data_IF_291607665217
#
_entry.id   IF_291607665217
#
_cell.length_a   1.000
_cell.length_b   1.000
_cell.length_c   1.000
_cell.angle_alpha   90.00
_cell.angle_beta   90.00
_cell.angle_gamma   90.00
#
_symmetry.space_group_name_H-M   'P 1'
#
loop_
_entity.id
_entity.type
_entity.pdbx_description
1 polymer ?
#
# COMPACT_ATOMS: atom_id res chain seq x y z
N UNK A 1 6.23 18.38 64.80
CA UNK A 1 6.22 17.33 63.70
C UNK A 1 5.21 17.18 62.86
N UNK A 2 3.82 17.70 62.90
CA UNK A 2 3.11 17.82 61.38
C UNK A 2 3.04 18.10 60.11
N UNK A 3 4.00 18.99 59.83
CA UNK A 3 4.63 19.00 58.38
C UNK A 3 5.24 18.21 57.85
N UNK A 4 5.89 17.38 58.42
CA UNK A 4 6.34 16.59 57.14
C UNK A 4 5.93 15.58 56.83
N UNK A 5 4.96 14.95 57.58
CA UNK A 5 4.14 14.25 57.05
C UNK A 5 3.12 14.40 55.71
N UNK A 6 2.61 15.95 55.47
CA UNK A 6 1.97 16.45 54.50
C UNK A 6 2.74 15.82 53.33
N UNK A 7 4.08 16.62 53.48
CA UNK A 7 5.16 16.56 52.11
C UNK A 7 5.36 15.18 51.56
N UNK A 8 5.28 14.40 52.33
CA UNK A 8 5.72 13.09 52.22
C UNK A 8 4.41 12.42 51.46
N UNK A 9 3.18 12.69 51.66
CA UNK A 9 2.27 12.01 50.86
C UNK A 9 2.27 13.07 49.75
N UNK A 10 2.43 14.55 49.76
CA UNK A 10 2.02 14.72 48.28
C UNK A 10 3.13 14.65 47.57
N UNK A 11 4.81 14.15 47.88
CA UNK A 11 5.39 13.41 47.19
C UNK A 11 5.07 11.72 46.04
N UNK A 12 4.56 11.35 47.25
CA UNK A 12 3.70 9.50 47.05
C UNK A 12 2.63 9.81 46.26
N UNK A 13 1.79 11.37 45.51
CA UNK A 13 0.95 11.36 45.24
C UNK A 13 1.46 11.80 43.76
N UNK A 14 2.22 12.45 43.68
CA UNK A 14 3.24 13.25 42.76
C UNK A 14 3.59 11.93 41.74
N UNK A 15 4.48 10.98 41.85
CA UNK A 15 5.16 9.99 41.82
C UNK A 15 4.10 8.94 41.52
N UNK A 16 3.00 8.52 41.85
CA UNK A 16 1.66 7.80 41.30
C UNK A 16 1.10 8.25 40.43
N UNK A 17 1.21 9.58 39.86
CA UNK A 17 0.50 9.99 38.72
C UNK A 17 1.38 10.03 37.44
N UNK A 18 2.79 9.48 37.66
CA UNK A 18 3.66 10.00 36.38
C UNK A 18 3.19 8.65 35.50
N UNK A 19 2.75 6.94 36.09
CA UNK A 19 2.84 6.09 35.78
C UNK A 19 1.37 5.50 34.77
N UNK A 20 0.61 6.48 35.27
CA UNK A 20 -0.87 6.48 34.89
C UNK A 20 -0.76 7.08 32.73
N UNK A 21 0.23 7.88 32.68
CA UNK A 21 -0.05 8.62 31.45
C UNK A 21 0.57 8.03 30.18
N UNK A 22 1.32 6.79 30.19
CA UNK A 22 2.06 5.87 29.43
C UNK A 22 0.87 4.92 29.08
N UNK A 23 -0.26 4.81 29.75
CA UNK A 23 -1.09 3.61 29.27
C UNK A 23 -1.70 4.03 27.80
N UNK A 24 -0.81 4.13 26.97
CA UNK A 24 -1.68 4.28 25.02
C UNK A 24 -1.02 4.30 23.91
N UNK A 25 0.12 4.74 23.72
CA UNK A 25 0.65 4.60 22.26
C UNK A 25 1.73 3.18 22.21
N UNK A 26 0.66 2.65 20.98
CA UNK A 26 1.45 1.33 20.75
C UNK A 26 2.67 1.90 20.26
N UNK A 27 3.86 1.64 21.12
CA UNK A 27 5.71 2.07 20.28
C UNK A 27 5.52 1.44 18.95
N UNK A 28 4.77 0.58 18.47
CA UNK A 28 5.01 -0.29 17.31
C UNK A 28 4.39 0.70 16.24
N UNK A 29 3.69 1.08 16.57
CA UNK A 29 2.65 1.86 15.72
C UNK A 29 3.60 3.37 15.15
N UNK A 30 4.53 3.97 16.47
CA UNK A 30 5.28 4.51 15.73
C UNK A 30 6.26 4.80 15.30
N UNK A 31 7.05 3.23 15.63
CA UNK A 31 8.25 2.78 14.39
C UNK A 31 7.05 2.65 12.91
N UNK A 32 6.31 2.05 12.91
CA UNK A 32 5.63 1.53 11.50
C UNK A 32 5.69 2.87 11.01
N UNK A 33 5.31 4.27 11.23
CA UNK A 33 5.47 5.24 10.74
C UNK A 33 6.91 5.65 9.89
N UNK A 34 7.44 5.72 10.87
CA UNK A 34 9.07 6.03 10.83
C UNK A 34 9.81 4.77 9.67
N UNK A 35 9.66 3.59 9.38
CA UNK A 35 9.94 2.73 8.33
C UNK A 35 8.87 2.87 7.22
N UNK A 36 7.61 2.61 7.23
CA UNK A 36 6.66 3.63 5.75
C UNK A 36 7.67 4.76 5.29
N UNK A 37 7.89 5.38 6.39
CA UNK A 37 8.30 6.72 5.74
C UNK A 37 9.95 6.91 5.02
N UNK A 38 10.83 5.95 5.80
CA UNK A 38 11.86 5.44 5.39
C UNK A 38 12.02 4.98 3.70
N UNK A 39 11.24 3.61 3.23
CA UNK A 39 10.62 3.29 1.77
C UNK A 39 10.33 4.30 1.50
N UNK A 40 9.40 5.05 1.63
CA UNK A 40 8.38 6.37 0.84
C UNK A 40 9.61 7.51 0.35
N UNK A 41 10.79 7.67 0.87
CA UNK A 41 11.58 8.81 1.04
C UNK A 41 12.44 8.26 -0.15
N UNK A 42 12.68 7.03 -0.45
CA UNK A 42 13.37 6.07 -1.26
C UNK A 42 12.86 6.54 -2.53
N UNK A 43 11.54 6.65 -3.00
CA UNK A 43 10.84 7.03 -3.99
C UNK A 43 11.22 8.45 -4.57
N UNK A 44 12.04 8.75 -5.69
CA UNK A 44 11.58 9.84 -5.91
C UNK A 44 10.45 10.70 -6.69
N UNK A 45 10.05 12.05 -6.04
CA UNK A 45 9.22 12.43 -6.58
C UNK A 45 8.05 12.53 -8.09
N UNK A 46 9.20 12.60 -8.84
CA UNK A 46 8.28 11.73 -10.40
C UNK A 46 8.29 11.09 -10.77
N UNK A 47 8.68 9.80 -9.72
CA UNK A 47 8.05 8.34 -9.81
C UNK A 47 7.27 8.04 -8.80
N UNK A 48 6.25 9.17 -8.14
CA UNK A 48 4.83 9.16 -7.42
C UNK A 48 4.04 9.23 -8.40
N UNK A 49 3.65 8.61 -9.16
CA UNK A 49 2.54 8.49 -9.97
C UNK A 49 0.72 8.17 -9.19
N UNK A 50 -0.09 8.85 -10.36
CA UNK A 50 -1.43 8.74 -9.98
C UNK A 50 -1.81 7.17 -10.64
N UNK A 51 -3.52 7.31 -10.59
CA UNK A 51 -3.85 6.25 -11.03
C UNK A 51 -4.13 6.29 -12.75
N UNK A 52 -4.19 8.10 -13.01
CA UNK A 52 -4.64 8.97 -14.64
C UNK A 52 -3.50 8.20 -15.40
N UNK A 53 -2.19 8.02 -14.64
CA UNK A 53 -0.87 8.27 -15.15
C UNK A 53 -0.45 7.04 -15.50
N UNK A 54 -0.98 6.27 -14.80
CA UNK A 54 -1.03 4.62 -14.77
C UNK A 54 -1.83 4.03 -16.28
N UNK A 55 -3.35 4.83 -16.70
CA UNK A 55 -3.97 4.85 -16.97
C UNK A 55 -3.53 4.79 -18.41
N UNK A 56 -2.42 5.91 -18.80
CA UNK A 56 -2.24 6.36 -19.95
C UNK A 56 -1.36 5.15 -20.22
N UNK A 57 0.04 4.96 -19.39
CA UNK A 57 0.77 4.05 -19.30
C UNK A 57 0.31 2.75 -20.32
N UNK A 58 -0.98 2.24 -19.39
CA UNK A 58 -1.44 0.77 -19.87
C UNK A 58 -2.18 0.91 -21.25
N UNK A 59 -2.90 2.16 -21.14
CA UNK A 59 -3.70 2.43 -23.10
C UNK A 59 -2.19 2.10 -23.93
N UNK A 60 -1.05 2.85 -23.27
CA UNK A 60 0.14 2.43 -24.60
C UNK A 60 0.50 1.09 -24.65
N UNK A 61 0.88 0.61 -23.31
CA UNK A 61 1.44 -0.51 -23.51
C UNK A 61 0.00 -1.75 -23.82
N UNK A 62 -1.15 -1.57 -23.75
CA UNK A 62 -2.09 -1.98 -24.55
C UNK A 62 -2.42 -2.10 -26.39
N UNK A 63 -2.07 -0.93 -26.56
CA UNK A 63 -1.68 -0.42 -27.99
C UNK A 63 -0.54 -1.21 -28.84
N UNK A 64 0.27 -0.90 -27.96
CA UNK A 64 1.97 -1.04 -28.54
C UNK A 64 2.66 -2.41 -28.14
N UNK A 65 2.47 -3.74 -28.18
CA UNK A 65 3.24 -5.12 -28.12
C UNK A 65 4.74 -4.95 -27.99
N UNK A 66 5.46 -3.77 -28.59
CA UNK A 66 6.93 -3.49 -28.75
C UNK A 66 6.80 -2.73 -27.53
N UNK A 67 6.22 -1.32 -26.48
CA UNK A 67 6.35 -0.99 -25.22
C UNK A 67 6.51 -1.83 -24.10
N UNK A 68 4.89 -2.75 -24.55
CA UNK A 68 4.60 -3.73 -23.46
C UNK A 68 5.45 -4.46 -23.06
N UNK A 69 6.25 -4.90 -24.00
CA UNK A 69 7.38 -5.81 -23.49
C UNK A 69 8.62 -5.24 -22.87
N UNK A 70 8.46 -3.80 -22.67
CA UNK A 70 9.65 -2.97 -21.98
C UNK A 70 9.48 -2.16 -20.50
N UNK A 71 7.97 -2.70 -20.66
CA UNK A 71 7.66 -1.83 -19.22
C UNK A 71 7.06 -3.08 -18.01
N UNK A 72 7.21 -3.28 -16.96
CA UNK A 72 6.68 -4.06 -15.72
C UNK A 72 5.36 -3.38 -14.88
N UNK A 73 4.48 -3.53 -15.11
CA UNK A 73 3.04 -3.63 -14.61
C UNK A 73 2.77 -4.51 -14.03
N UNK A 74 3.06 -4.00 -12.46
CA UNK A 74 3.09 -5.02 -11.18
C UNK A 74 2.04 -4.81 -10.19
N UNK A 75 1.17 -5.73 -9.99
CA UNK A 75 0.28 -5.77 -9.14
C UNK A 75 0.95 -6.77 -8.04
N UNK A 76 1.04 -5.95 -7.01
CA UNK A 76 1.40 -7.07 -5.73
C UNK A 76 0.66 -6.91 -4.40
N UNK A 77 -0.72 -7.23 -4.84
CA UNK A 77 -1.81 -7.87 -4.48
C UNK A 77 -1.87 -9.04 -3.69
N UNK A 78 -2.55 -9.77 -3.05
CA UNK A 78 -2.45 -11.56 -2.82
C UNK A 78 -3.06 -12.18 -4.02
N UNK A 79 -3.15 -13.13 -3.60
CA UNK A 79 -3.31 -14.15 -4.91
C UNK A 79 -4.88 -14.47 -4.89
N UNK A 80 -5.40 -14.15 -3.94
CA UNK A 80 -6.95 -14.20 -3.84
C UNK A 80 -7.27 -12.72 -4.80
N UNK A 81 -6.83 -11.89 -4.22
CA UNK A 81 -6.88 -10.50 -4.48
C UNK A 81 -6.83 -10.07 -6.01
N UNK A 82 -5.75 -10.87 -6.49
CA UNK A 82 -5.65 -10.71 -8.11
C UNK A 82 -6.64 -11.84 -8.97
N UNK A 83 -6.60 -12.56 -8.05
CA UNK A 83 -7.92 -13.73 -9.36
C UNK A 83 -9.03 -13.21 -9.38
N UNK A 84 -9.45 -12.54 -8.16
CA UNK A 84 -11.06 -11.93 -8.32
C UNK A 84 -11.31 -10.98 -9.37
N UNK A 85 -10.37 -10.24 -9.55
CA UNK A 85 -9.76 -8.96 -10.50
C UNK A 85 -8.63 -8.22 -10.53
N UNK A 86 -8.23 -8.29 -11.89
CA UNK A 86 -7.36 -7.18 -12.13
C UNK A 86 -6.99 -6.22 -13.13
N UNK A 87 -6.24 -5.69 -13.24
CA UNK A 87 -5.59 -4.53 -14.60
C UNK A 87 -5.42 -5.60 -15.56
N UNK A 88 -5.89 -5.37 -16.55
CA UNK A 88 -5.41 -6.17 -17.88
C UNK A 88 -4.08 -6.38 -18.21
N UNK A 89 -3.69 -7.25 -18.35
CA UNK A 89 -1.97 -6.97 -19.12
C UNK A 89 -0.99 -6.95 -17.44
N UNK A 90 -1.68 -7.41 -16.29
CA UNK A 90 -1.08 -7.02 -15.29
C UNK A 90 0.24 -8.35 -15.14
N UNK A 91 1.57 -7.71 -14.68
CA UNK A 91 2.27 -8.84 -13.83
C UNK A 91 1.89 -9.16 -12.60
N UNK A 92 2.07 -10.33 -11.96
CA UNK A 92 1.92 -10.53 -10.22
C UNK A 92 2.91 -10.99 -9.60
N UNK A 93 2.99 -10.20 -8.40
CA UNK A 93 3.79 -10.03 -7.51
C UNK A 93 3.27 -10.17 -6.34
N UNK A 94 2.93 -11.28 -5.29
CA UNK A 94 1.99 -11.03 -4.05
C UNK A 94 3.60 -10.16 -3.40
N UNK A 95 2.94 -9.31 -2.55
CA UNK A 95 4.39 -8.31 -1.98
C UNK A 95 5.20 -9.00 -0.70
N UNK A 96 4.62 -10.01 -0.08
CA UNK A 96 5.43 -11.18 0.78
C UNK A 96 6.64 -11.81 0.09
N UNK A 97 6.77 -11.63 -1.51
CA UNK A 97 7.42 -12.40 -2.38
C UNK A 97 8.25 -11.63 -3.27
N UNK A 98 8.12 -10.34 -2.78
CA UNK A 98 8.88 -9.12 -3.84
C UNK A 98 10.18 -9.25 -3.63
N UNK A 99 11.08 -10.57 -2.44
CA UNK A 99 12.02 -10.77 -2.88
C UNK A 99 12.71 -11.49 -4.18
N UNK A 100 11.52 -12.02 -4.77
CA UNK A 100 11.52 -12.56 -6.04
C UNK A 100 11.94 -11.65 -7.35
N UNK A 101 11.17 -10.45 -7.48
CA UNK A 101 11.37 -9.67 -8.29
C UNK A 101 12.47 -9.23 -8.94
N UNK A 102 13.79 -9.52 -8.18
CA UNK A 102 15.26 -9.43 -9.03
C UNK A 102 15.40 -10.33 -9.68
N UNK A 103 15.17 -11.64 -8.73
CA UNK A 103 15.47 -12.48 -9.66
C UNK A 103 14.57 -13.04 -10.96
N UNK A 104 13.38 -12.02 -11.25
CA UNK A 104 13.09 -11.90 -12.89
C UNK A 104 13.20 -11.15 -13.71
N UNK A 105 13.19 -9.90 -12.96
CA UNK A 105 13.58 -8.43 -13.64
C UNK A 105 15.26 -7.94 -13.34
N UNK A 106 16.38 -8.52 -14.34
CA UNK A 106 17.72 -8.52 -13.96
C UNK A 106 18.26 -6.94 -14.22
N UNK A 107 17.41 -6.29 -15.21
CA UNK A 107 17.72 -4.82 -15.48
C UNK A 107 17.38 -4.04 -14.54
N UNK A 108 18.42 -3.50 -14.14
CA UNK A 108 18.44 -1.88 -12.98
C UNK A 108 17.53 -0.81 -13.66
N UNK A 109 17.63 -0.70 -14.40
CA UNK A 109 17.15 0.45 -15.70
C UNK A 109 15.87 0.09 -15.74
N UNK A 110 14.80 -1.15 -15.68
CA UNK A 110 13.81 -1.42 -16.10
C UNK A 110 12.62 -0.49 -15.73
N UNK A 111 12.01 -0.30 -16.49
CA UNK A 111 10.74 0.87 -16.11
C UNK A 111 9.63 -0.14 -15.48
N UNK A 112 9.30 0.15 -14.31
CA UNK A 112 8.54 -1.03 -13.35
C UNK A 112 7.45 -0.57 -12.74
N UNK A 113 6.30 -0.37 -12.93
CA UNK A 113 4.96 0.49 -12.45
C UNK A 113 4.20 -0.60 -11.35
N UNK A 114 4.17 -0.03 -9.44
CA UNK A 114 3.35 -0.96 -9.02
C UNK A 114 2.49 -0.55 -7.98
N UNK A 115 1.67 -1.45 -7.93
CA UNK A 115 0.32 -0.60 -7.23
C UNK A 115 -0.11 -2.04 -6.36
N UNK A 116 -1.09 -2.03 -5.49
CA UNK A 116 -1.25 -2.50 -4.82
C UNK A 116 -3.16 -2.24 -4.65
N UNK A 117 -3.54 -2.87 -3.44
CA UNK A 117 -5.21 -2.53 -3.41
C UNK A 117 -5.24 -1.14 -3.21
N UNK A 118 -4.41 -0.15 -2.44
CA UNK A 118 -4.78 1.16 -1.91
C UNK A 118 -3.09 1.80 -1.55
N UNK A 119 -2.34 1.60 -2.12
CA UNK A 119 -1.04 2.09 -2.33
C UNK A 119 -0.12 1.55 -1.10
N UNK A 120 -0.27 1.03 -0.06
CA UNK A 120 0.34 0.78 1.35
C UNK A 120 0.89 -0.20 1.18
N UNK A 121 0.98 -1.43 0.48
CA UNK A 121 2.13 -2.67 0.53
C UNK A 121 2.83 -2.13 -0.80
N UNK A 122 2.29 -1.54 -1.78
CA UNK A 122 3.09 -0.93 -3.12
C UNK A 122 4.23 0.13 -2.77
N UNK A 123 4.18 0.63 -1.58
CA UNK A 123 4.96 1.64 -0.95
C UNK A 123 6.50 1.07 -0.49
N UNK A 124 6.19 -0.39 0.19
CA UNK A 124 7.06 -1.37 1.10
C UNK A 124 7.89 -1.48 -0.91
N UNK A 125 6.88 -2.29 -1.57
CA UNK A 125 8.07 -2.97 -2.72
C UNK A 125 8.64 -2.05 -3.14
N UNK A 126 7.95 -1.03 -3.74
CA UNK A 126 8.77 0.20 -4.12
C UNK A 126 10.51 0.43 -3.71
N UNK A 127 10.22 1.25 -2.62
CA UNK A 127 11.17 1.49 -1.42
C UNK A 127 11.88 0.27 -1.44
N UNK A 128 11.28 -1.24 -1.28
CA UNK A 128 12.60 -2.19 -1.52
C UNK A 128 13.00 -2.33 -2.97
N UNK A 129 12.59 -1.91 -3.75
CA UNK A 129 13.31 -1.99 -5.38
C UNK A 129 14.24 -0.95 -5.35
N UNK A 130 13.93 0.25 -5.19
CA UNK A 130 15.09 1.61 -4.90
C UNK A 130 16.11 0.57 -4.10
N UNK A 131 15.92 0.38 -3.02
CA UNK A 131 17.09 -0.06 -1.69
C UNK A 131 17.90 -1.38 -2.47
N UNK A 132 17.67 -1.77 -3.50
CA UNK A 132 17.83 -2.83 -4.33
C UNK A 132 18.91 -2.42 -5.25
N UNK A 133 18.48 -1.26 -5.97
CA UNK A 133 19.26 -0.72 -6.65
C UNK A 133 18.48 -0.45 -8.31
N UNK A 134 17.27 -0.84 -8.45
CA UNK A 134 16.24 -0.34 -9.76
C UNK A 134 16.42 1.37 -9.59
N UNK A 135 16.15 1.88 -10.43
CA UNK A 135 16.47 3.29 -10.71
C UNK A 135 14.74 3.79 -11.51
N UNK A 136 14.18 3.37 -12.17
CA UNK A 136 13.02 3.36 -12.51
C UNK A 136 11.66 3.23 -12.10
N UNK A 137 11.57 2.99 -10.76
CA UNK A 137 10.44 2.31 -10.02
C UNK A 137 9.78 3.33 -9.88
N UNK A 138 8.15 3.20 -10.70
CA UNK A 138 7.09 4.05 -10.34
C UNK A 138 5.79 3.34 -8.78
N UNK A 139 5.59 4.69 -8.48
CA UNK A 139 4.75 3.94 -7.30
C UNK A 139 3.20 4.62 -7.72
N UNK A 140 2.12 3.41 -7.55
CA UNK A 140 1.13 4.41 -7.69
C UNK A 140 0.53 4.64 -6.74
N UNK A 141 0.11 6.38 -6.02
CA UNK A 141 -0.20 6.65 -4.97
C UNK A 141 -1.60 7.34 -4.84
N UNK A 142 -1.96 7.93 -4.35
CA UNK A 142 -3.57 8.43 -3.99
C UNK A 142 -3.32 10.49 -4.75
N UNK A 143 -4.54 10.59 -4.95
CA UNK A 143 -4.36 12.00 -6.12
C UNK A 143 -5.92 12.84 -6.01
N UNK A 144 -5.70 14.02 -5.28
CA UNK A 144 -7.00 14.47 -6.24
C UNK A 144 -6.85 15.27 -7.63
N UNK A 145 -7.80 15.19 -7.89
CA UNK A 145 -8.42 15.82 -9.11
C UNK A 145 -9.80 16.43 -9.44
N UNK A 146 -10.22 17.58 -9.65
CA UNK A 146 -11.16 18.41 -10.06
C UNK A 146 -11.91 18.22 -8.42
N UNK A 147 -11.08 18.19 -7.69
CA UNK A 147 -11.53 18.30 -6.18
C UNK A 147 -11.89 17.18 -5.67
N UNK A 148 -11.83 16.11 -6.62
CA UNK A 148 -12.19 14.77 -6.28
C UNK A 148 -11.23 14.15 -5.76
N UNK A 149 -11.40 13.18 -4.41
CA UNK A 149 -9.86 12.59 -4.11
C UNK A 149 -10.10 11.14 -4.55
N UNK A 150 -8.74 10.44 -5.00
CA UNK A 150 -8.83 9.14 -5.68
C UNK A 150 -7.31 8.15 -4.69
N UNK A 151 -8.34 6.92 -4.08
CA UNK A 151 -6.89 6.11 -3.87
C UNK A 151 -6.18 6.37 -4.44
N UNK A 152 -5.00 5.39 -4.08
CA UNK A 152 -4.12 4.81 -5.18
C UNK A 152 -4.34 3.82 -5.48
N UNK A 153 -3.50 2.80 -6.33
CA UNK A 153 -3.73 1.01 -6.72
C UNK A 153 -5.51 0.96 -7.16
N UNK A 154 -5.84 -0.01 -7.22
CA UNK A 154 -6.82 -1.35 -7.84
C UNK A 154 -8.40 0.01 -7.37
N UNK A 155 -7.99 0.73 -6.19
CA UNK A 155 -9.38 1.11 -5.56
C UNK A 155 -9.31 2.39 -6.53
N UNK A 156 -8.38 3.71 -6.42
CA UNK A 156 -8.48 4.26 -7.63
C UNK A 156 -8.52 4.25 -8.42
N UNK A 157 -7.81 3.18 -9.62
CA UNK A 157 -8.72 2.65 -10.62
C UNK A 157 -10.01 2.48 -10.91
N UNK A 158 -10.55 2.00 -9.89
CA UNK A 158 -12.17 1.72 -10.13
C UNK A 158 -13.07 2.73 -9.61
N UNK A 159 -12.74 3.87 -8.72
CA UNK A 159 -12.89 5.13 -8.94
C UNK A 159 -12.96 5.93 -9.84
N UNK A 160 -11.98 6.05 -10.62
CA UNK A 160 -11.85 6.48 -11.77
C UNK A 160 -12.65 5.79 -12.90
N UNK A 161 -13.38 4.82 -12.82
CA UNK A 161 -14.25 3.91 -13.80
C UNK A 161 -13.46 3.46 -14.99
N UNK A 162 -11.82 3.06 -14.67
CA UNK A 162 -11.09 2.41 -15.60
C UNK A 162 -11.61 0.65 -15.21
N UNK A 163 -11.37 -0.13 -16.39
CA UNK A 163 -11.45 -1.57 -16.41
C UNK A 163 -10.71 -2.47 -15.94
N UNK A 164 -11.40 -3.77 -15.44
CA UNK A 164 -11.04 -4.79 -15.12
C UNK A 164 -11.19 -5.79 -16.04
N UNK A 165 -10.57 -6.81 -15.51
CA UNK A 165 -10.69 -8.16 -16.12
C UNK A 165 -10.60 -9.55 -14.73
N UNK A 166 -10.96 -10.51 -15.57
CA UNK A 166 -10.73 -12.12 -14.87
C UNK A 166 -11.01 -13.21 -15.51
N UNK A 167 -10.66 -14.22 -15.20
CA UNK A 167 -10.41 -15.27 -15.63
C UNK A 167 -12.29 -15.82 -16.39
N UNK A 168 -13.27 -15.14 -15.74
CA UNK A 168 -14.74 -15.44 -16.10
C UNK A 168 -15.31 -14.96 -17.00
N UNK A 169 -15.24 -13.37 -16.88
CA UNK A 169 -16.24 -12.66 -16.75
C UNK A 169 -15.83 -11.95 -18.23
N UNK A 170 -14.14 -11.79 -18.76
CA UNK A 170 -13.69 -11.12 -19.23
C UNK A 170 -13.73 -9.17 -18.69
N UNK A 171 -13.60 -7.99 -19.50
CA UNK A 171 -13.76 -6.72 -19.35
C UNK A 171 -14.69 -6.58 -18.63
N UNK A 172 -14.80 -5.65 -17.37
CA UNK A 172 -15.81 -5.21 -16.41
C UNK A 172 -15.18 -3.71 -16.05
N UNK A 173 -16.47 -3.21 -15.23
CA UNK A 173 -16.23 -1.99 -14.53
C UNK A 173 -16.60 -2.22 -13.17
N UNK A 174 -16.03 -2.05 -12.30
CA UNK A 174 -16.74 -1.85 -10.77
C UNK A 174 -17.21 -0.57 -10.39
N UNK A 175 -18.47 -0.46 -10.09
CA UNK A 175 -19.30 0.54 -10.00
C UNK A 175 -19.39 1.30 -8.69
N UNK A 176 -19.31 0.42 -7.69
CA UNK A 176 -18.81 0.85 -6.24
C UNK A 176 -18.12 -0.13 -5.80
N UNK A 177 -17.05 0.37 -5.05
CA UNK A 177 -15.96 -0.13 -4.13
C UNK A 177 -16.40 -0.48 -3.15
N UNK A 178 -17.09 -1.24 -2.67
CA UNK A 178 -17.17 -1.31 -0.89
C UNK A 178 -16.33 -1.79 0.07
N UNK A 179 -16.12 -1.35 1.28
CA UNK A 179 -15.46 -2.13 2.50
C UNK A 179 -15.62 -3.48 2.45
N UNK A 180 -14.96 -4.27 2.52
CA UNK A 180 -15.44 -5.55 3.31
C UNK A 180 -15.92 -5.22 4.07
N UNK A 181 -16.85 -6.49 4.22
CA UNK A 181 -17.75 -6.46 5.62
C UNK A 181 -16.90 -6.37 6.85
N UNK A 182 -17.79 -5.86 8.22
CA UNK A 182 -17.30 -5.88 9.28
C UNK A 182 -16.92 -6.66 10.15
N UNK A 183 -15.94 -7.33 10.95
CA UNK A 183 -15.53 -8.31 11.57
C UNK A 183 -16.93 -8.59 12.21
N UNK A 184 -17.74 -8.11 12.36
CA UNK A 184 -18.92 -8.48 13.33
C UNK A 184 -20.35 -9.25 12.65
N UNK A 185 -19.54 -9.20 10.69
CA UNK A 185 -20.44 -9.68 10.04
C UNK A 185 -19.61 -10.95 9.64
N UNK A 186 -18.94 -11.09 9.98
CA UNK A 186 -17.79 -12.36 9.04
C UNK A 186 -18.15 -13.71 10.51
N UNK A 187 -18.96 -14.64 11.01
CA UNK A 187 -18.97 -15.74 11.59
C UNK A 187 -18.49 -16.53 11.84
N UNK A 188 -16.33 -16.26 11.49
CA UNK A 188 -15.60 -17.22 12.14
C UNK A 188 -14.86 -16.66 13.07
N UNK A 189 -15.07 -18.24 13.92
CA UNK A 189 -14.50 -18.13 15.22
C UNK A 189 -13.09 -18.63 14.88
N UNK A 190 -12.61 -18.13 13.91
CA UNK A 190 -10.50 -18.51 13.80
C UNK A 190 -10.32 -16.90 13.85
N UNK A 191 -9.03 -16.93 14.23
CA UNK A 191 -7.91 -15.69 14.68
C UNK A 191 -7.47 -15.64 13.35
N UNK A 192 -7.67 -14.94 12.56
CA UNK A 192 -7.42 -14.28 11.10
C UNK A 192 -6.17 -12.94 11.40
N UNK A 193 -5.31 -12.81 10.89
CA UNK A 193 -3.99 -11.74 11.24
C UNK A 193 -3.93 -11.75 9.35
N UNK A 194 -5.36 -10.34 9.12
CA UNK A 194 -5.69 -10.23 7.98
C UNK A 194 -4.46 -8.93 7.89
N UNK A 195 -3.32 -8.93 6.92
CA UNK A 195 -2.56 -8.00 7.06
C UNK A 195 -3.35 -6.56 6.56
N UNK A 196 -4.87 -6.11 6.61
CA UNK A 196 -5.61 -5.00 5.90
C UNK A 196 -5.99 -4.38 7.05
#
# INVERSE_FOLDING_TARGET
MKKIGIIIVVLALIIGISDFAFAGSNPLKAKEKEVVNSFYAMIPDDHKIDVFKLHEVWQKAMADPAYRKKIYLIDVRSHPEFYAFHIEGTDHFHAGHMYGIPKKIKDPNAEIYVWCRTSHRSRYVAGFLYKYGYKNVYWVGPTTKNGKRYRGGVVGWAQAGFPFVNQFTGKFKIVEYRKHPSKKEMSFNIREFHPY
#
